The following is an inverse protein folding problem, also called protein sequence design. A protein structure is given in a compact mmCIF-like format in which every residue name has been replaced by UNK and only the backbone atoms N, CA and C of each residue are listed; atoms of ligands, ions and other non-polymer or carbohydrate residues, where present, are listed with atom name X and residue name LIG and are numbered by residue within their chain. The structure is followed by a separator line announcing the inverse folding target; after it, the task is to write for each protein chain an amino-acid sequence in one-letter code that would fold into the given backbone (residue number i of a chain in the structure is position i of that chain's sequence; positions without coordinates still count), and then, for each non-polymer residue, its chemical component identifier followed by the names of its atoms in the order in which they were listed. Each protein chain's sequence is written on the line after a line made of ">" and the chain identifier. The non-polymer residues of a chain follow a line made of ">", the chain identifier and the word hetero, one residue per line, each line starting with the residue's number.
data_IF_948821102078
#
_entry.id   IF_948821102078
#
_cell.length_a   1.000
_cell.length_b   1.000
_cell.length_c   1.000
_cell.angle_alpha   90.00
_cell.angle_beta   90.00
_cell.angle_gamma   90.00
#
_symmetry.space_group_name_H-M   'P 1'
#
loop_
_entity.id
_entity.type
_entity.pdbx_description
1 polymer ?
#
# COMPACT_ATOMS: atom_id res chain seq x y z
N UNK A 1 14.77 21.10 -22.69
CA UNK A 1 12.86 21.37 -21.25
C UNK A 1 12.58 22.40 -20.84
N UNK A 2 13.45 22.97 -20.25
CA UNK A 2 13.29 24.13 -19.45
C UNK A 2 12.79 25.76 -20.13
N UNK A 3 13.56 25.89 -20.93
CA UNK A 3 13.13 26.95 -21.59
C UNK A 3 11.87 26.87 -22.41
N UNK A 4 11.08 25.74 -22.83
CA UNK A 4 9.93 26.05 -23.31
C UNK A 4 9.07 26.03 -22.38
N UNK A 5 9.13 24.96 -21.63
CA UNK A 5 8.39 25.25 -20.05
C UNK A 5 7.67 26.72 -19.66
N UNK A 6 9.03 27.58 -19.53
CA UNK A 6 9.30 28.55 -19.17
C UNK A 6 8.18 29.67 -19.91
N UNK A 7 8.50 29.19 -21.44
CA UNK A 7 7.68 30.13 -22.10
C UNK A 7 5.59 30.04 -22.25
N UNK A 8 5.90 28.41 -22.29
CA UNK A 8 4.49 28.33 -21.48
C UNK A 8 4.17 28.78 -20.70
N UNK A 9 4.82 28.61 -19.86
CA UNK A 9 4.14 29.56 -17.91
C UNK A 9 3.94 30.94 -18.24
N UNK A 10 4.86 31.50 -18.83
CA UNK A 10 4.69 33.05 -19.23
C UNK A 10 3.50 33.73 -20.18
N UNK A 11 3.66 32.68 -21.12
CA UNK A 11 2.73 33.29 -22.61
C UNK A 11 0.93 32.47 -23.28
N UNK A 12 0.65 31.40 -22.22
CA UNK A 12 -0.40 30.63 -22.00
C UNK A 12 -1.24 30.39 -21.32
N UNK A 13 -2.60 31.34 -21.03
CA UNK A 13 -3.36 31.68 -20.33
C UNK A 13 -4.53 30.18 -20.00
N UNK A 14 -4.16 29.14 -21.19
CA UNK A 14 -5.26 27.86 -20.96
C UNK A 14 -4.26 27.21 -20.33
N UNK A 15 -5.12 26.85 -19.12
CA UNK A 15 -4.49 26.11 -17.50
C UNK A 15 -4.53 24.45 -18.18
N UNK A 16 -5.14 24.41 -19.16
CA UNK A 16 -4.84 22.99 -19.34
C UNK A 16 -3.58 22.99 -20.20
N UNK A 17 -3.13 23.35 -20.70
CA UNK A 17 -1.31 23.34 -21.46
C UNK A 17 -0.40 23.51 -20.54
N UNK A 18 -0.70 24.42 -19.71
CA UNK A 18 0.13 24.68 -18.31
C UNK A 18 0.23 23.39 -17.45
N UNK A 19 -1.06 22.87 -17.16
CA UNK A 19 -0.77 21.75 -16.54
C UNK A 19 0.12 20.59 -17.26
N UNK A 20 -0.33 20.46 -18.42
CA UNK A 20 0.43 18.92 -18.87
C UNK A 20 2.17 19.62 -19.35
N UNK A 21 2.51 21.00 -19.09
CA UNK A 21 4.01 21.36 -19.58
C UNK A 21 4.29 20.99 -17.96
N UNK A 22 3.65 21.30 -16.79
CA UNK A 22 4.17 21.05 -15.99
C UNK A 22 4.54 19.53 -15.65
N UNK A 23 3.77 18.62 -16.10
CA UNK A 23 3.85 17.49 -15.95
C UNK A 23 4.73 16.77 -16.37
N UNK A 24 4.85 17.34 -18.04
CA UNK A 24 5.94 16.51 -18.93
C UNK A 24 7.16 17.06 -18.38
N UNK A 25 7.92 18.25 -17.61
CA UNK A 25 8.64 18.93 -16.97
C UNK A 25 9.59 18.22 -15.89
N UNK A 26 8.46 18.01 -14.62
CA UNK A 26 8.43 16.77 -13.38
C UNK A 26 9.06 15.14 -14.25
N UNK A 27 8.49 15.06 -15.13
CA UNK A 27 8.31 13.50 -16.19
C UNK A 27 10.03 13.53 -16.38
N UNK A 28 10.36 14.56 -17.32
CA UNK A 28 11.59 14.55 -17.90
C UNK A 28 12.80 15.20 -16.25
N UNK A 29 13.06 15.92 -15.78
CA UNK A 29 13.58 15.70 -14.39
C UNK A 29 13.69 14.56 -13.68
N UNK A 30 12.30 13.59 -13.24
CA UNK A 30 12.45 12.40 -12.68
C UNK A 30 13.28 11.68 -13.36
N UNK A 31 13.53 11.69 -14.41
CA UNK A 31 14.03 10.67 -15.26
C UNK A 31 15.72 11.12 -15.79
N UNK A 32 16.40 12.36 -15.70
CA UNK A 32 17.20 12.90 -15.00
C UNK A 32 17.91 12.82 -13.90
N UNK A 33 17.41 12.27 -12.87
CA UNK A 33 17.72 11.66 -11.47
C UNK A 33 17.54 13.45 -10.60
N UNK A 34 17.19 14.24 -11.08
CA UNK A 34 16.94 15.36 -10.29
C UNK A 34 15.86 15.72 -9.39
N UNK A 35 15.75 14.80 -8.55
CA UNK A 35 14.61 14.15 -7.54
C UNK A 35 13.82 15.73 -6.87
N UNK A 36 14.39 16.26 -6.43
CA UNK A 36 14.61 17.71 -5.41
C UNK A 36 13.63 18.81 -6.27
N UNK A 37 14.47 18.58 -7.40
CA UNK A 37 13.34 19.72 -8.49
C UNK A 37 12.18 19.77 -8.60
N UNK A 38 11.98 18.17 -9.23
CA UNK A 38 10.57 17.26 -9.85
C UNK A 38 9.78 17.13 -8.87
N UNK A 39 10.56 17.39 -7.42
CA UNK A 39 8.97 17.09 -5.81
C UNK A 39 8.87 18.40 -5.87
N UNK A 40 9.73 19.66 -5.61
CA UNK A 40 9.29 21.06 -5.12
C UNK A 40 8.18 21.77 -6.46
N UNK A 41 8.92 21.25 -7.67
CA UNK A 41 8.05 21.49 -8.79
C UNK A 41 6.32 20.65 -8.63
N UNK A 42 6.72 19.67 -8.09
CA UNK A 42 5.09 19.04 -8.11
C UNK A 42 4.52 19.42 -6.88
N UNK A 43 5.02 19.83 -5.49
CA UNK A 43 4.30 20.44 -4.66
C UNK A 43 3.83 21.75 -4.64
N UNK A 44 4.45 22.74 -5.88
CA UNK A 44 4.37 23.85 -5.74
C UNK A 44 3.09 24.22 -6.79
N UNK A 45 2.65 22.95 -7.27
CA UNK A 45 1.59 23.31 -8.61
C UNK A 45 0.32 22.33 -8.29
N UNK A 46 0.33 21.90 -6.81
CA UNK A 46 -1.13 21.42 -6.37
C UNK A 46 -1.71 20.65 -7.24
N UNK A 47 -1.36 19.83 -8.19
CA UNK A 47 -1.82 19.54 -9.13
C UNK A 47 -2.80 18.17 -8.77
N UNK A 48 -2.07 17.78 -7.11
CA UNK A 48 -3.04 16.75 -6.34
C UNK A 48 -4.76 16.60 -6.02
N UNK A 49 -4.87 17.73 -6.07
CA UNK A 49 -6.47 18.25 -5.64
C UNK A 49 -7.27 18.73 -7.47
N UNK A 50 -6.18 19.19 -8.18
CA UNK A 50 -7.01 19.20 -9.52
C UNK A 50 -7.06 17.92 -10.61
N UNK A 51 -6.23 16.98 -10.32
CA UNK A 51 -6.26 16.11 -11.41
C UNK A 51 -7.75 15.15 -12.07
N UNK A 52 -8.28 15.43 -10.76
CA UNK A 52 -9.74 14.04 -10.48
C UNK A 52 -10.52 14.73 -11.32
N UNK A 53 -10.81 16.48 -11.43
CA UNK A 53 -11.59 17.22 -12.58
C UNK A 53 -10.57 18.03 -13.89
N UNK A 54 -9.64 17.03 -13.91
CA UNK A 54 -9.14 17.35 -15.19
C UNK A 54 -9.27 15.84 -16.65
N UNK A 55 -9.44 16.52 -17.84
CA UNK A 55 -8.99 15.32 -18.75
C UNK A 55 -8.37 13.59 -18.84
N UNK A 56 -9.02 12.89 -18.96
CA UNK A 56 -8.50 11.56 -19.00
C UNK A 56 -6.80 11.22 -19.13
N UNK A 57 -7.05 12.02 -20.76
CA UNK A 57 -5.60 12.25 -21.49
C UNK A 57 -4.44 12.57 -20.29
N UNK A 58 -4.61 13.73 -19.52
CA UNK A 58 -3.89 14.68 -18.50
C UNK A 58 -3.68 13.62 -17.33
N UNK A 59 -4.95 13.02 -16.69
CA UNK A 59 -4.84 11.71 -15.22
C UNK A 59 -4.17 10.39 -15.99
N UNK A 60 -3.92 10.53 -17.54
CA UNK A 60 -2.75 9.30 -17.19
C UNK A 60 -1.37 9.61 -17.53
N UNK A 61 -1.14 10.98 -17.91
CA UNK A 61 -0.08 11.58 -17.41
C UNK A 61 0.39 12.04 -16.61
N UNK A 62 -0.67 12.13 -15.27
CA UNK A 62 -0.34 12.67 -13.92
C UNK A 62 -0.16 11.50 -13.37
N UNK A 63 -0.67 10.17 -13.32
CA UNK A 63 -0.36 9.05 -12.99
C UNK A 63 1.71 8.49 -13.35
N UNK A 64 1.72 8.65 -14.65
CA UNK A 64 2.90 8.39 -14.99
C UNK A 64 3.77 8.93 -14.69
N UNK A 65 3.88 10.03 -14.52
CA UNK A 65 4.86 10.97 -13.58
C UNK A 65 4.68 11.01 -12.39
N UNK A 66 3.67 10.73 -11.41
CA UNK A 66 3.84 10.61 -9.95
C UNK A 66 4.46 8.80 -10.09
N UNK A 67 4.27 7.86 -11.02
CA UNK A 67 5.28 6.47 -10.98
C UNK A 67 6.59 6.94 -11.10
N UNK A 68 6.98 7.78 -12.52
CA UNK A 68 8.16 8.12 -12.15
C UNK A 68 8.93 9.30 -10.88
N UNK A 69 7.83 9.65 -10.98
CA UNK A 69 8.81 10.09 -9.34
C UNK A 69 8.91 9.34 -8.08
N UNK A 70 8.14 8.45 -8.22
CA UNK A 70 8.32 7.77 -7.06
C UNK A 70 9.41 6.36 -7.08
N UNK A 71 9.72 6.09 -8.78
CA UNK A 71 10.90 5.20 -9.03
C UNK A 71 12.05 6.49 -9.00
N UNK A 72 12.02 8.12 -9.13
CA UNK A 72 13.27 8.76 -9.30
C UNK A 72 13.61 8.80 -7.80
N UNK A 73 12.61 8.70 -6.47
CA UNK A 73 13.05 8.75 -5.13
C UNK A 73 13.62 7.54 -4.59
N UNK A 74 12.92 6.45 -5.10
CA UNK A 74 13.68 4.96 -4.31
C UNK A 74 15.46 5.25 -5.03
N UNK A 75 15.48 5.78 -6.20
CA UNK A 75 16.76 5.48 -6.98
C UNK A 75 17.80 6.97 -6.10
N UNK A 76 16.94 7.43 -4.99
CA UNK A 76 17.85 8.55 -4.47
C UNK A 76 18.00 8.26 -2.46
N UNK A 77 17.12 6.69 -2.67
CA UNK A 77 16.84 5.95 -1.03
C UNK A 77 15.65 7.00 -0.18
N UNK A 78 15.07 7.69 -1.22
CA UNK A 78 13.76 8.12 0.12
C UNK A 78 12.57 6.90 -0.29
N UNK A 79 13.00 5.78 0.33
CA UNK A 79 12.13 4.78 0.54
C UNK A 79 10.96 4.92 1.02
N UNK A 80 10.43 6.33 2.18
CA UNK A 80 8.76 6.48 2.53
C UNK A 80 8.12 7.23 1.49
N UNK A 81 8.62 7.74 0.29
CA UNK A 81 8.18 8.80 -0.24
C UNK A 81 8.09 8.09 -1.93
N UNK A 82 8.88 7.37 -2.02
CA UNK A 82 8.91 5.91 -3.13
C UNK A 82 8.07 5.24 -2.74
N UNK A 83 7.49 4.83 -1.06
CA UNK A 83 6.65 3.69 -0.58
C UNK A 83 5.03 4.88 -1.14
N UNK A 84 4.95 5.77 -0.74
CA UNK A 84 3.45 7.19 -0.50
C UNK A 84 3.49 6.63 -1.95
N UNK A 85 3.67 7.59 -2.97
CA UNK A 85 3.76 7.73 -4.21
C UNK A 85 3.20 6.14 -5.18
N UNK A 86 3.55 5.36 -5.22
CA UNK A 86 3.50 4.43 -5.80
C UNK A 86 1.99 3.76 -4.83
N UNK A 87 2.21 3.96 -3.66
CA UNK A 87 0.81 2.74 -2.89
C UNK A 87 -0.90 3.04 -3.81
N UNK A 88 -0.36 4.83 -4.10
CA UNK A 88 -2.11 4.94 -4.66
C UNK A 88 -2.13 4.15 -6.02
N UNK A 89 -1.41 3.77 -6.72
CA UNK A 89 -1.32 3.61 -8.03
C UNK A 89 -1.41 1.96 -7.68
N UNK A 90 -0.67 1.69 -7.22
CA UNK A 90 -0.35 -0.53 -6.74
C UNK A 90 -2.03 -0.91 -5.61
N UNK A 91 -2.09 -0.30 -4.79
CA UNK A 91 -3.41 -0.56 -4.20
C UNK A 91 -4.93 -1.06 -5.09
N UNK A 92 -4.81 -0.30 -5.86
CA UNK A 92 -5.54 -0.32 -6.96
C UNK A 92 -5.99 -1.52 -7.84
N UNK A 93 -4.77 -2.35 -7.93
CA UNK A 93 -4.64 -3.54 -8.85
C UNK A 93 -5.07 -3.27 -10.22
N UNK A 94 -5.27 -1.74 -10.10
CA UNK A 94 -5.54 -1.37 -11.85
C UNK A 94 -4.69 -0.44 -12.58
N UNK A 95 -3.50 -0.84 -12.14
CA UNK A 95 -2.00 -0.20 -12.74
C UNK A 95 -1.73 -0.08 -13.98
N UNK A 96 -2.10 -1.54 -14.84
CA UNK A 96 -1.74 -1.39 -16.13
C UNK A 96 -2.84 -0.43 -17.04
N UNK A 97 -4.15 -0.14 -16.45
CA UNK A 97 -5.03 0.21 -16.98
C UNK A 97 -4.79 2.59 -16.29
N UNK A 98 -4.74 2.06 -14.94
CA UNK A 98 -4.37 4.08 -14.90
C UNK A 98 -3.29 4.39 -15.78
N UNK A 99 -2.41 3.63 -15.90
CA UNK A 99 -1.00 3.73 -17.18
C UNK A 99 -1.31 3.78 -18.39
N UNK A 100 -2.70 3.93 -18.76
CA UNK A 100 -2.96 3.34 -20.40
C UNK A 100 -2.17 2.46 -21.02
N UNK A 101 -1.17 1.44 -20.53
CA UNK A 101 -1.02 0.43 -21.00
C UNK A 101 -0.94 -0.61 -21.60
N UNK A 102 -2.31 -1.16 -20.93
CA UNK A 102 -3.25 -2.23 -21.47
C UNK A 102 -4.82 -2.19 -20.71
N UNK A 103 -5.40 -3.31 -21.01
CA UNK A 103 -7.00 -3.20 -20.60
C UNK A 103 -6.96 -4.05 -19.42
N UNK A 104 -7.51 -4.31 -18.69
CA UNK A 104 -7.88 -5.22 -17.43
C UNK A 104 -8.89 -6.25 -18.00
N UNK A 105 -8.56 -7.61 -17.99
CA UNK A 105 -9.40 -8.08 -17.96
C UNK A 105 -10.92 -8.52 -17.34
N UNK A 106 -10.74 -7.92 -16.85
CA UNK A 106 -12.55 -8.07 -15.88
C UNK A 106 -13.92 -7.28 -16.74
N UNK A 107 -14.43 -8.61 -17.12
CA UNK A 107 -15.34 -8.93 -17.71
C UNK A 107 -16.98 -8.17 -17.57
N UNK A 108 -16.84 -7.73 -16.15
CA UNK A 108 -17.98 -7.16 -15.78
C UNK A 108 -18.28 -5.63 -16.69
N UNK A 109 -19.58 -5.27 -17.35
CA UNK A 109 -19.94 -4.43 -17.97
C UNK A 109 -19.10 -3.26 -18.35
N UNK A 110 -18.56 -3.24 -19.75
CA UNK A 110 -18.20 -2.17 -20.20
C UNK A 110 -18.81 -2.30 -21.87
N UNK A 111 -19.29 -1.06 -22.06
CA UNK A 111 -19.93 -1.66 -23.68
C UNK A 111 -18.29 -1.45 -24.34
N UNK A 112 -18.90 -2.00 -25.80
CA UNK A 112 -17.97 -1.72 -26.22
C UNK A 112 -17.78 -0.55 -27.28
N UNK A 113 -18.26 0.73 -27.01
CA UNK A 113 -17.72 1.92 -27.60
C UNK A 113 -16.77 2.36 -26.31
N UNK A 114 -16.69 2.08 -25.19
CA UNK A 114 -15.92 2.54 -23.93
C UNK A 114 -14.20 1.92 -24.28
N UNK A 115 -14.17 0.30 -24.56
CA UNK A 115 -13.50 -0.22 -24.64
C UNK A 115 -12.21 0.39 -26.00
N UNK A 116 -13.34 0.70 -27.25
CA UNK A 116 -12.82 1.46 -28.30
C UNK A 116 -12.33 2.70 -28.28
N UNK A 117 -12.82 3.45 -27.40
CA UNK A 117 -12.32 4.46 -26.72
C UNK A 117 -10.70 4.04 -25.72
N UNK A 118 -11.31 3.65 -24.96
CA UNK A 118 -9.89 3.12 -24.53
C UNK A 118 -8.60 2.92 -25.14
N UNK A 119 -9.26 1.87 -26.07
CA UNK A 119 -7.66 1.60 -27.09
C UNK A 119 -7.23 2.49 -27.81
N UNK A 120 -8.17 3.72 -28.24
CA UNK A 120 -7.67 5.25 -28.61
C UNK A 120 -6.79 5.86 -27.68
N UNK A 121 -6.97 5.95 -26.65
CA UNK A 121 -5.96 6.23 -25.66
C UNK A 121 -4.89 5.54 -25.09
N UNK A 122 -4.67 4.03 -25.79
CA UNK A 122 -3.08 3.46 -25.56
C UNK A 122 -2.23 4.06 -25.48
N UNK A 123 -1.25 4.05 -25.17
CA UNK A 123 0.07 4.87 -25.37
C UNK A 123 1.25 3.49 -26.09
N UNK A 124 2.06 4.45 -27.10
CA UNK A 124 2.66 3.86 -27.85
C UNK A 124 3.78 2.44 -26.89
N UNK A 125 4.65 1.55 -27.33
CA UNK A 125 5.02 0.45 -25.94
C UNK A 125 6.40 1.02 -25.85
N UNK A 126 6.78 2.14 -26.59
CA UNK A 126 8.22 2.44 -26.36
C UNK A 126 8.16 3.43 -24.91
N UNK A 127 6.86 3.81 -24.86
CA UNK A 127 6.57 4.83 -23.91
C UNK A 127 6.31 4.02 -22.70
N UNK A 128 6.21 2.36 -22.53
CA UNK A 128 5.53 2.07 -21.69
C UNK A 128 6.47 1.91 -20.10
N UNK A 129 6.38 1.89 -19.14
CA UNK A 129 6.85 1.82 -17.82
C UNK A 129 6.10 0.05 -17.08
N UNK A 130 7.31 -0.58 -17.22
CA UNK A 130 7.42 -1.69 -16.87
C UNK A 130 6.61 -1.80 -15.29
N UNK A 131 5.32 -2.71 -15.71
CA UNK A 131 4.60 -2.81 -14.01
C UNK A 131 5.33 -3.60 -13.69
N UNK A 132 6.17 -4.59 -13.95
CA UNK A 132 6.71 -5.42 -12.92
C UNK A 132 7.74 -4.80 -11.88
N UNK A 133 8.46 -4.28 -12.65
CA UNK A 133 9.76 -2.96 -12.08
C UNK A 133 9.28 -2.56 -11.21
N UNK A 134 7.74 -1.94 -11.50
CA UNK A 134 7.15 -0.58 -10.51
C UNK A 134 6.76 -1.25 -9.38
N UNK A 135 6.16 -2.50 -9.34
CA UNK A 135 5.53 -3.48 -8.58
C UNK A 135 6.65 -3.95 -7.29
N UNK A 136 7.87 -4.37 -8.15
CA UNK A 136 8.87 -4.91 -7.51
C UNK A 136 9.46 -3.97 -6.20
N UNK A 137 9.77 -2.77 -6.95
CA UNK A 137 10.29 -1.37 -6.10
C UNK A 137 9.32 -1.47 -5.36
N UNK A 138 7.34 -0.80 -5.35
CA UNK A 138 6.44 -0.89 -4.53
C UNK A 138 6.78 -1.94 -3.19
N UNK A 139 6.97 -3.13 -3.70
CA UNK A 139 6.93 -4.25 -2.94
C UNK A 139 8.62 -4.36 -1.88
N UNK A 140 9.43 -4.08 -1.99
CA UNK A 140 10.60 -3.83 -1.82
C UNK A 140 10.73 -2.70 -0.64
N UNK A 141 10.35 -1.80 -1.18
CA UNK A 141 9.85 -0.49 -0.49
C UNK A 141 8.94 -0.24 0.68
N UNK A 142 7.93 -1.19 0.46
CA UNK A 142 6.86 -1.73 1.70
C UNK A 142 7.45 -2.46 2.46
N UNK A 143 8.41 -3.79 1.37
CA UNK A 143 9.05 -4.65 3.25
C UNK A 143 9.83 -4.03 4.00
N UNK A 144 10.96 -2.77 3.41
CA UNK A 144 11.77 -2.34 4.42
C UNK A 144 11.06 -1.35 5.77
N UNK A 145 9.65 -1.28 5.37
CA UNK A 145 8.90 -0.23 5.84
C UNK A 145 8.52 -0.92 7.03
N UNK A 146 7.74 -1.97 6.52
CA UNK A 146 6.57 -2.57 7.21
C UNK A 146 7.57 -3.87 7.98
N UNK A 147 8.68 -4.80 7.82
CA UNK A 147 9.41 -5.46 8.71
C UNK A 147 9.95 -4.97 10.05
N UNK A 148 10.40 -3.65 10.36
CA UNK A 148 11.21 -3.40 11.18
C UNK A 148 9.78 -2.92 11.80
N UNK A 149 8.32 -2.35 11.25
CA UNK A 149 7.47 -2.05 12.39
C UNK A 149 6.52 -3.43 12.88
N UNK A 150 6.39 -4.28 12.19
CA UNK A 150 5.89 -5.43 12.88
C UNK A 150 6.83 -6.17 13.99
N UNK A 151 7.98 -6.31 13.34
CA UNK A 151 8.61 -6.27 15.12
C UNK A 151 8.67 -5.43 15.86
N UNK A 152 8.66 -4.45 15.97
CA UNK A 152 8.06 -3.13 17.19
C UNK A 152 6.84 -3.44 17.57
N UNK A 153 5.82 -3.91 16.86
CA UNK A 153 4.30 -4.09 17.21
C UNK A 153 4.40 -5.24 17.36
N UNK A 154 4.96 -6.49 17.59
CA UNK A 154 4.74 -7.64 17.97
C UNK A 154 3.78 -7.67 19.68
N UNK A 155 4.71 -6.25 20.06
CA UNK A 155 3.60 -6.52 21.86
C UNK A 155 2.22 -5.36 21.78
N UNK A 156 1.93 -4.15 20.29
CA UNK A 156 0.97 -3.68 20.48
C UNK A 156 -0.49 -4.56 20.09
N UNK A 157 -1.77 -4.02 20.58
CA UNK A 157 -2.75 -4.53 20.26
C UNK A 157 -3.95 -4.35 18.71
N UNK A 158 -2.84 -2.99 18.34
CA UNK A 158 -3.14 -2.95 16.94
C UNK A 158 -2.46 -2.80 16.07
N UNK A 159 -1.53 -3.40 15.22
CA UNK A 159 -1.00 -3.43 14.04
C UNK A 159 -1.67 -2.24 12.91
N UNK A 160 -0.24 -1.48 13.34
CA UNK A 160 -1.23 -0.10 11.89
C UNK A 160 -0.36 -0.87 10.68
N UNK A 161 -1.13 -1.60 9.76
CA UNK A 161 -0.14 -2.11 8.94
C UNK A 161 -0.32 -0.54 7.67
N UNK A 162 1.16 -0.47 7.69
CA UNK A 162 1.43 0.80 6.75
C UNK A 162 0.89 0.40 4.61
N UNK A 163 0.99 -1.27 4.62
CA UNK A 163 0.51 -1.41 3.53
C UNK A 163 -0.64 -3.19 3.49
N UNK A 164 -1.36 -2.67 3.41
CA UNK A 164 -2.53 -4.14 3.25
C UNK A 164 -2.37 -4.96 2.30
N UNK A 165 -2.13 -4.47 0.94
CA UNK A 165 -1.51 -5.32 -0.23
C UNK A 165 -0.13 -6.28 0.26
N UNK A 166 0.55 -5.61 1.05
CA UNK A 166 2.27 -5.95 1.07
C UNK A 166 2.00 -7.40 2.29
N UNK A 167 0.76 -6.86 3.53
CA UNK A 167 0.29 -8.03 4.23
C UNK A 167 -0.20 -8.62 3.60
N UNK A 168 -1.32 -8.51 2.88
CA UNK A 168 -2.50 -9.56 2.11
C UNK A 168 -1.45 -11.06 1.77
N UNK A 169 -0.27 -10.68 0.92
CA UNK A 169 0.98 -11.18 0.03
C UNK A 169 1.32 -11.82 1.12
N UNK A 170 1.98 -11.56 2.02
CA UNK A 170 2.77 -12.64 2.76
C UNK A 170 1.79 -13.27 3.61
N UNK A 171 0.79 -13.09 3.85
CA UNK A 171 -0.37 -13.60 4.89
C UNK A 171 -0.71 -15.07 3.74
N UNK A 172 -0.59 -14.73 2.76
CA UNK A 172 -1.41 -15.48 1.25
C UNK A 172 -0.30 -16.86 1.08
N UNK A 173 1.35 -16.33 1.60
CA UNK A 173 2.35 -17.00 1.17
C UNK A 173 2.57 -18.01 2.72
N UNK A 174 1.82 -17.64 3.66
CA UNK A 174 1.88 -18.68 4.70
C UNK A 174 1.33 -19.66 4.55
N UNK A 175 -0.21 -18.92 4.29
CA UNK A 175 -1.16 -20.47 3.88
C UNK A 175 -0.40 -21.44 3.15
N UNK A 176 -0.04 -21.05 2.11
CA UNK A 176 0.59 -22.17 1.15
C UNK A 176 1.60 -23.44 1.69
N UNK A 177 0.90 -24.48 2.04
CA UNK A 177 1.48 -25.72 2.76
C UNK A 177 2.95 -25.88 2.18
N UNK A 178 2.97 -25.62 0.78
CA UNK A 178 4.25 -25.62 0.50
C UNK A 178 5.05 -24.51 0.00
N UNK A 179 6.17 -24.32 0.13
CA UNK A 179 7.37 -22.97 -0.59
C UNK A 179 8.35 -23.87 -0.87
N UNK A 180 8.11 -24.01 -2.09
CA UNK A 180 9.14 -23.69 -3.54
C UNK A 180 10.26 -22.86 -3.36
N UNK A 181 11.11 -23.20 -4.27
CA UNK A 181 12.34 -21.80 -4.49
C UNK A 181 11.30 -21.02 -5.11
N UNK A 182 12.08 -19.66 -4.80
CA UNK A 182 10.97 -18.65 -5.49
C UNK A 182 11.41 -18.40 -7.23
N UNK A 183 10.75 -18.59 -8.13
CA UNK A 183 10.78 -17.48 -8.97
C UNK A 183 9.96 -16.24 -10.03
N UNK A 184 8.42 -15.94 -9.35
CA UNK A 184 8.15 -14.75 -9.49
C UNK A 184 8.67 -13.55 -8.61
N UNK A 185 8.77 -11.92 -9.19
CA UNK A 185 9.27 -11.09 -8.55
C UNK A 185 8.59 -11.01 -7.03
N UNK A 186 7.70 -11.52 -7.06
CA UNK A 186 6.85 -11.49 -5.69
C UNK A 186 7.11 -12.11 -4.64
N UNK A 187 7.43 -13.74 -4.82
CA UNK A 187 8.20 -14.58 -4.58
C UNK A 187 9.39 -14.55 -3.80
N UNK A 188 10.16 -13.68 -4.78
CA UNK A 188 11.46 -13.46 -4.24
C UNK A 188 11.14 -12.59 -2.51
N UNK A 189 10.80 -11.13 -3.40
CA UNK A 189 10.21 -10.79 -2.73
C UNK A 189 9.63 -10.88 -0.85
N UNK A 190 8.96 -11.79 -1.29
CA UNK A 190 8.29 -12.45 0.24
C UNK A 190 9.13 -13.20 0.92
N UNK A 191 10.09 -14.49 0.41
CA UNK A 191 10.99 -15.24 0.86
C UNK A 191 12.27 -14.00 1.38
N UNK A 192 12.52 -12.93 0.87
CA UNK A 192 13.43 -11.95 1.12
C UNK A 192 13.07 -11.22 2.36
N UNK A 193 11.44 -11.25 3.00
CA UNK A 193 11.02 -10.67 3.80
C UNK A 193 11.02 -11.40 5.46
N UNK A 194 10.99 -13.01 4.94
CA UNK A 194 11.00 -13.84 5.97
C UNK A 194 12.86 -13.69 6.43
N UNK A 195 13.30 -14.04 5.23
CA UNK A 195 15.27 -14.08 6.02
C UNK A 195 15.39 -12.92 6.53
N UNK A 196 14.82 -11.51 6.46
CA UNK A 196 15.02 -10.10 7.12
C UNK A 196 14.26 -10.38 8.62
N UNK A 197 12.95 -11.02 8.49
CA UNK A 197 12.42 -11.23 9.68
C UNK A 197 13.33 -11.86 10.67
N UNK A 198 13.79 -13.18 10.19
CA UNK A 198 15.03 -13.74 11.06
C UNK A 198 16.40 -12.80 10.88
N UNK A 199 16.40 -11.95 10.88
CA UNK A 199 17.99 -10.97 10.88
C UNK A 199 19.08 -11.27 9.89
N UNK A 200 18.34 -12.31 8.86
CA UNK A 200 19.48 -13.08 7.93
C UNK A 200 19.56 -12.06 6.81
N UNK A 201 20.27 -10.72 6.77
CA UNK A 201 20.68 -10.53 5.72
C UNK A 201 20.83 -11.03 4.19
N UNK A 202 22.19 -11.52 4.51
CA UNK A 202 22.99 -12.51 3.62
C UNK A 202 21.97 -13.35 2.96
N UNK A 203 21.22 -14.22 3.29
CA UNK A 203 20.14 -14.89 2.69
C UNK A 203 19.47 -13.96 2.54
N UNK A 204 18.64 -12.63 2.55
CA UNK A 204 17.71 -11.51 2.25
C UNK A 204 18.63 -11.22 1.02
N UNK A 205 19.63 -10.34 0.71
CA UNK A 205 20.50 -9.86 -0.16
C UNK A 205 20.40 -10.99 -1.41
N UNK A 206 20.62 -12.32 -0.91
CA UNK A 206 20.53 -13.38 -2.05
C UNK A 206 19.14 -13.42 -3.11
N UNK A 207 18.70 -13.27 -2.34
CA UNK A 207 17.02 -13.58 -2.92
C UNK A 207 16.75 -12.19 -4.02
N UNK A 208 17.28 -11.08 -3.59
CA UNK A 208 16.90 -9.78 -4.11
C UNK A 208 17.93 -9.34 -5.43
N UNK A 209 18.94 -9.97 -5.11
CA UNK A 209 19.98 -9.89 -6.10
C UNK A 209 20.39 -11.10 -6.45
N UNK A 210 19.57 -11.53 -7.97
CA UNK A 210 19.48 -13.13 -8.30
C UNK A 210 19.40 -12.80 -10.05
N UNK A 211 20.18 -13.11 -10.36
CA UNK A 211 19.84 -13.41 -11.84
C UNK A 211 18.67 -13.16 -12.49
N UNK A 212 17.80 -13.76 -11.89
CA UNK A 212 16.66 -13.82 -12.40
C UNK A 212 15.43 -12.81 -12.37
N UNK A 213 16.20 -12.26 -10.92
CA UNK A 213 15.42 -10.26 -10.54
C UNK A 213 16.63 -9.50 -11.41
N UNK A 214 17.81 -9.83 -11.66
CA UNK A 214 18.54 -8.54 -12.71
C UNK A 214 17.93 -8.84 -14.19
N UNK A 215 17.71 -9.87 -14.74
CA UNK A 215 17.24 -10.11 -16.04
C UNK A 215 15.81 -9.30 -16.11
N UNK A 216 14.53 -9.20 -14.97
CA UNK A 216 13.63 -8.67 -15.10
C UNK A 216 13.34 -7.12 -14.37
N UNK A 217 14.29 -7.15 -13.87
CA UNK A 217 13.98 -5.40 -12.59
C UNK A 217 15.12 -4.85 -13.30
N UNK A 218 16.32 -5.20 -12.31
CA UNK A 218 17.56 -4.22 -12.28
C UNK A 218 18.45 -3.94 -13.58
N UNK A 219 17.89 -4.25 -14.72
CA UNK A 219 18.86 -3.94 -15.82
C UNK A 219 17.69 -3.11 -16.75
N UNK A 220 16.35 -2.83 -16.43
CA UNK A 220 15.97 -1.95 -17.07
C UNK A 220 15.98 -0.49 -16.22
N UNK A 221 17.06 -0.16 -15.11
CA UNK A 221 17.71 0.94 -14.89
C UNK A 221 19.08 1.03 -15.36
N UNK A 222 19.22 2.62 -15.90
CA UNK A 222 19.97 3.01 -16.83
C UNK A 222 21.30 2.83 -15.58
N UNK A 223 21.27 2.90 -14.36
CA UNK A 223 22.02 2.91 -13.12
C UNK A 223 22.27 1.71 -12.11
N UNK A 224 21.89 0.43 -12.96
CA UNK A 224 21.47 -0.57 -12.36
C UNK A 224 22.23 -0.91 -10.88
N UNK A 225 23.92 -0.67 -10.68
CA UNK A 225 24.81 -1.10 -9.97
C UNK A 225 24.72 0.12 -8.74
N UNK A 226 24.36 1.11 -8.83
CA UNK A 226 24.16 2.51 -8.21
C UNK A 226 22.48 2.00 -7.06
N UNK A 227 22.05 1.27 -7.45
CA UNK A 227 20.46 1.17 -7.01
C UNK A 227 20.49 0.17 -6.02
N UNK A 228 21.55 -1.26 -6.91
CA UNK A 228 21.58 -2.09 -6.14
C UNK A 228 22.49 -2.32 -4.70
N UNK A 229 23.45 -1.22 -4.74
CA UNK A 229 24.61 -0.74 -3.72
C UNK A 229 23.26 -0.26 -2.51
N UNK A 230 22.51 0.29 -3.26
CA UNK A 230 21.75 1.25 -2.17
C UNK A 230 20.70 0.56 -1.55
N UNK A 231 20.02 -0.05 -2.08
CA UNK A 231 19.17 -1.50 -1.96
C UNK A 231 19.91 -2.62 -0.31
N UNK A 232 20.54 -2.49 -0.98
CA UNK A 232 21.91 -4.00 -0.60
C UNK A 232 22.02 -3.00 1.18
N UNK A 233 22.49 -1.72 1.05
CA UNK A 233 23.02 -1.11 1.94
C UNK A 233 21.53 -0.78 3.20
N UNK A 234 20.78 -0.32 2.18
CA UNK A 234 19.09 -0.39 3.05
C UNK A 234 18.83 -1.37 4.33
N UNK A 235 18.96 -2.65 2.64
CA UNK A 235 19.05 -4.07 3.80
C UNK A 235 19.40 -4.24 4.87
N UNK A 236 20.86 -4.07 5.09
CA UNK A 236 21.81 -4.06 6.34
C UNK A 236 21.36 -3.01 7.24
N UNK A 237 20.69 -1.93 7.11
CA UNK A 237 20.84 -1.15 7.91
C UNK A 237 19.40 -1.63 8.83
N UNK A 238 18.25 -1.72 7.83
CA UNK A 238 17.05 -2.03 8.73
C UNK A 238 16.81 -3.78 9.22
N UNK A 239 18.12 -4.49 8.24
CA UNK A 239 17.87 -5.96 8.89
C UNK A 239 18.53 -6.14 10.71
N UNK A 240 19.76 -4.79 10.64
CA UNK A 240 20.28 -4.56 11.69
C UNK A 240 18.78 -4.09 12.62
N UNK A 241 18.20 -3.38 12.29
CA UNK A 241 17.07 -2.46 13.19
C UNK A 241 15.81 -3.90 13.74
N UNK A 242 15.46 -4.60 12.54
CA UNK A 242 14.85 -5.63 12.58
C UNK A 242 15.27 -6.68 14.02
N UNK A 243 16.61 -6.95 13.49
CA UNK A 243 17.37 -8.43 14.21
C UNK A 243 17.54 -7.97 15.81
N UNK A 244 17.63 -6.81 16.26
CA UNK A 244 17.19 -5.50 17.65
C UNK A 244 16.36 -5.78 18.15
N UNK A 245 15.19 -5.61 17.50
CA UNK A 245 14.07 -5.46 17.87
C UNK A 245 13.51 -6.80 17.94
N UNK A 246 13.57 -7.91 17.77
CA UNK A 246 13.40 -9.64 17.57
C UNK A 246 13.75 -10.17 18.61
N UNK A 247 15.13 -9.71 19.06
CA UNK A 247 16.08 -10.64 19.92
C UNK A 247 16.64 -9.34 21.17
N UNK A 248 15.76 -8.32 21.48
CA UNK A 248 15.59 -7.54 22.41
C UNK A 248 15.74 -8.27 24.06
N UNK A 249 14.37 -9.27 24.08
CA UNK A 249 14.54 -10.05 24.85
C UNK A 249 15.33 -11.05 25.48
N UNK A 250 15.93 -11.59 24.68
CA UNK A 250 17.05 -12.23 24.64
C UNK A 250 18.82 -11.72 25.45
N UNK A 251 19.25 -10.50 24.66
CA UNK A 251 20.29 -9.99 25.21
C UNK A 251 19.91 -8.77 25.92
N UNK A 252 21.11 -8.79 27.12
CA UNK A 252 21.24 -8.28 28.02
C UNK A 252 22.27 -7.10 27.72
N UNK A 253 23.28 -7.84 26.86
CA UNK A 253 24.51 -6.59 26.26
C UNK A 253 25.39 -6.90 24.81
N UNK A 254 25.43 -6.37 24.29
CA UNK A 254 25.98 -6.83 22.70
C UNK A 254 26.69 -5.47 22.44
N UNK A 255 27.96 -6.05 22.16
CA UNK A 255 29.08 -4.88 21.59
C UNK A 255 28.62 -4.54 20.42
N UNK A 256 28.85 -3.48 19.89
CA UNK A 256 29.43 -2.49 18.73
C UNK A 256 29.90 -3.06 17.89
N UNK A 257 30.78 -3.98 18.09
CA UNK A 257 32.29 -4.68 17.13
C UNK A 257 31.40 -5.55 16.45
N UNK A 258 30.78 -6.65 17.68
CA UNK A 258 30.26 -7.70 16.72
C UNK A 258 28.95 -7.99 15.90
N UNK A 259 28.13 -6.70 16.24
CA UNK A 259 26.90 -6.23 15.26
C UNK A 259 27.86 -5.74 13.80
N UNK A 260 28.97 -4.77 14.10
CA UNK A 260 29.59 -4.43 12.90
C UNK A 260 30.01 -5.23 12.14
N UNK A 261 31.09 -6.26 12.58
CA UNK A 261 30.84 -7.67 12.25
C UNK A 261 30.25 -8.37 11.31
N UNK A 262 28.80 -8.32 12.06
CA UNK A 262 27.72 -9.59 11.48
C UNK A 262 27.04 -8.85 10.64
N UNK A 263 26.60 -7.83 10.48
CA UNK A 263 25.90 -7.09 9.05
C UNK A 263 26.85 -6.09 8.47
N UNK A 264 28.29 -6.06 8.60
CA UNK A 264 29.69 -5.21 7.16
C UNK A 264 29.19 -4.34 7.14
N UNK A 265 29.15 -3.73 8.51
CA UNK A 265 28.35 -1.83 8.29
C UNK A 265 29.36 -1.38 9.57
N UNK A 266 29.84 -0.19 8.91
CA UNK A 266 31.02 0.65 9.98
C UNK A 266 30.37 1.28 11.51
N UNK A 267 31.22 0.89 12.54
CA UNK A 267 31.32 1.26 13.72
C UNK A 267 29.90 2.82 13.94
N UNK A 268 30.47 3.95 12.82
CA UNK A 268 29.76 4.59 13.16
C UNK A 268 27.97 5.06 12.50
N UNK A 269 27.85 4.21 11.68
CA UNK A 269 26.57 3.85 11.16
C UNK A 269 25.60 3.05 12.10
N UNK A 270 26.05 2.08 12.40
CA UNK A 270 25.31 1.22 13.53
C UNK A 270 25.38 1.79 14.95
N UNK A 271 25.88 2.54 15.45
CA UNK A 271 26.34 3.68 16.51
C UNK A 271 25.11 4.67 15.80
N UNK A 272 24.78 5.28 15.11
CA UNK A 272 24.02 6.50 14.49
C UNK A 272 22.35 5.66 14.43
N UNK A 273 22.32 4.41 13.55
CA UNK A 273 21.17 3.60 13.64
C UNK A 273 20.76 3.64 15.26
N UNK A 274 21.33 2.86 15.78
CA UNK A 274 21.12 2.38 17.20
C UNK A 274 20.65 3.79 17.91
N UNK A 275 21.43 4.83 18.35
CA UNK A 275 21.02 5.92 18.91
C UNK A 275 19.31 6.42 18.69
N UNK A 276 19.37 6.49 16.86
CA UNK A 276 18.03 6.83 16.71
C UNK A 276 17.23 6.04 16.95
N UNK A 277 16.90 4.60 17.24
CA UNK A 277 16.15 3.82 18.12
C UNK A 277 15.54 4.09 19.28
N UNK A 278 16.63 4.32 20.11
CA UNK A 278 16.85 4.91 21.36
C UNK A 278 15.92 6.14 21.54
N UNK A 279 16.28 7.39 20.93
CA UNK A 279 15.66 8.29 20.68
C UNK A 279 14.25 8.56 20.28
N UNK A 280 13.85 7.38 19.27
CA UNK A 280 12.49 7.53 18.47
C UNK A 280 11.54 6.05 20.15
N UNK A 281 12.35 6.02 21.01
CA UNK A 281 11.82 4.81 21.90
C UNK A 281 10.97 3.60 21.41
N UNK A 282 11.66 3.34 20.49
CA UNK A 282 11.83 2.10 19.78
C UNK A 282 12.48 0.89 20.55
N UNK A 283 13.24 1.37 21.50
CA UNK A 283 14.07 0.71 22.01
C UNK A 283 14.75 0.89 23.60
N UNK A 284 14.36 0.11 23.86
CA UNK A 284 14.51 0.68 25.81
C UNK A 284 16.19 0.01 25.91
N UNK A 285 17.22 0.55 25.52
CA UNK A 285 18.62 0.55 25.54
C UNK A 285 18.98 1.88 26.29
N UNK A 286 20.18 1.42 27.09
CA UNK A 286 21.17 2.29 26.76
C UNK A 286 22.50 1.87 26.09
N UNK A 287 23.47 2.84 25.69
CA UNK A 287 24.44 2.61 25.26
C UNK A 287 25.86 3.43 26.14
N UNK A 288 26.56 2.46 26.23
CA UNK A 288 27.96 2.91 27.27
C UNK A 288 29.02 3.40 26.24
N UNK A 289 29.39 4.69 26.08
CA UNK A 289 30.39 5.13 24.97
C UNK A 289 31.92 4.72 25.80
N UNK A 290 32.12 4.45 26.48
CA UNK A 290 33.85 4.06 26.87
C UNK A 290 33.82 2.36 27.18
N UNK A 291 32.49 1.30 26.41
CA UNK A 291 32.87 0.05 26.77
C UNK A 291 32.29 -0.40 25.03
N UNK A 292 32.05 0.46 23.82
CA UNK A 292 30.88 0.24 23.08
C UNK A 292 30.16 -0.94 23.02
N UNK A 293 29.26 -0.98 24.04
CA UNK A 293 28.51 -1.88 24.51
C UNK A 293 26.98 -1.50 24.55
N UNK A 294 26.00 -2.06 24.14
CA UNK A 294 24.53 -1.69 24.26
C UNK A 294 24.00 -2.40 25.76
N UNK A 295 23.09 -1.94 26.16
CA UNK A 295 22.52 -2.71 27.59
C UNK A 295 21.22 -2.55 27.53
N UNK A 296 20.79 -3.36 27.19
CA UNK A 296 19.27 -3.46 26.92
C UNK A 296 18.88 -3.73 28.81
N UNK A 297 17.59 -2.57 28.63
CA UNK A 297 16.58 -2.55 29.54
C UNK A 297 15.88 -3.64 29.74
N UNK A 298 15.82 -4.32 30.61
CA UNK A 298 14.78 -5.81 30.62
C UNK A 298 13.01 -5.27 31.16
N UNK A 299 12.94 -3.94 30.74
CA UNK A 299 11.59 -3.33 30.81
C UNK A 299 10.15 -3.98 29.99
N UNK A 300 10.76 -4.99 29.27
CA UNK A 300 9.68 -6.02 28.18
C UNK A 300 8.17 -6.38 28.97
N UNK A 301 7.22 -6.12 29.02
CA UNK A 301 6.18 -6.45 29.89
C UNK A 301 5.62 -8.30 29.24
N UNK A 302 5.89 -9.06 30.68
CA UNK A 302 5.49 -10.80 30.59
C UNK A 302 4.09 -10.76 29.46
N UNK A 303 4.16 -11.79 28.71
CA UNK A 303 3.32 -12.56 28.37
C UNK A 303 1.63 -12.09 29.13
N UNK A 304 1.45 -12.26 30.31
CA UNK A 304 0.48 -12.34 31.24
C UNK A 304 0.30 -10.52 31.06
N UNK A 305 1.51 -9.63 31.66
CA UNK A 305 1.40 -8.33 31.49
C UNK A 305 0.60 -7.76 30.43
N UNK A 306 1.22 -8.06 28.85
CA UNK A 306 0.69 -8.16 27.81
C UNK A 306 -0.78 -8.37 27.82
N UNK A 307 -1.39 -9.59 27.86
CA UNK A 307 -2.71 -9.87 28.13
C UNK A 307 -3.51 -8.96 28.78
N UNK A 308 -3.24 -8.60 29.93
CA UNK A 308 -3.23 -7.62 30.67
C UNK A 308 -3.70 -5.99 30.19
N UNK A 309 -2.59 -5.52 29.31
CA UNK A 309 -2.49 -4.38 29.17
C UNK A 309 -3.40 -4.77 27.66
N UNK A 310 -3.92 -5.27 27.00
CA UNK A 310 -4.64 -5.61 25.79
C UNK A 310 -6.55 -6.16 25.95
N UNK A 311 -6.40 -6.71 27.72
CA UNK A 311 -8.08 -6.31 28.14
C UNK A 311 -8.56 -4.97 28.55
N UNK A 312 -7.25 -4.41 29.25
CA UNK A 312 -7.37 -2.95 29.55
C UNK A 312 -7.71 -2.11 28.26
N UNK A 313 -7.14 -2.06 27.18
CA UNK A 313 -7.36 -1.37 26.09
C UNK A 313 -8.66 -1.64 25.65
N UNK A 314 -9.10 -2.74 25.31
CA UNK A 314 -10.28 -3.21 25.27
C UNK A 314 -11.71 -2.78 26.01
N UNK A 315 -11.80 -3.07 27.46
CA UNK A 315 -12.34 -2.71 28.55
C UNK A 315 -12.59 -0.95 28.10
N UNK A 316 -11.85 0.02 27.82
CA UNK A 316 -11.49 0.60 27.66
C UNK A 316 -12.55 1.34 26.00
N UNK A 317 -12.56 0.52 25.46
CA UNK A 317 -12.78 0.62 24.06
C UNK A 317 -14.23 0.43 23.88
N UNK A 318 -14.86 -0.45 24.98
CA UNK A 318 -15.83 -1.46 25.41
C UNK A 318 -16.64 0.08 25.91
N UNK A 319 -16.21 0.67 27.13
CA UNK A 319 -16.29 1.73 27.93
C UNK A 319 -17.28 2.83 27.21
N UNK A 320 -16.26 3.51 25.54
CA UNK A 320 -16.02 4.25 25.09
C UNK A 320 -17.62 3.98 24.17
N UNK A 321 -17.86 3.26 23.69
CA UNK A 321 -18.98 2.23 22.97
C UNK A 321 -20.00 2.22 23.72
N UNK A 322 -20.15 1.70 25.19
CA UNK A 322 -20.97 2.20 25.94
C UNK A 322 -21.71 3.72 26.12
N UNK A 323 -20.49 4.64 26.13
CA UNK A 323 -20.72 5.81 26.03
C UNK A 323 -21.61 6.54 25.06
N UNK A 324 -21.18 6.28 24.10
CA UNK A 324 -21.55 6.61 22.42
C UNK A 324 -23.17 5.84 22.16
N UNK A 325 -23.30 4.49 23.68
CA UNK A 325 -24.94 4.02 23.41
C UNK A 325 -25.78 4.68 24.24
N UNK A 326 -24.72 5.36 25.14
CA UNK A 326 -26.08 6.03 26.31
C UNK A 326 -26.37 7.77 25.99
N UNK A 327 -25.18 8.29 25.20
CA UNK A 327 -25.68 9.94 24.78
C UNK A 327 -26.39 10.01 24.33
N UNK A 328 -27.40 9.16 23.13
CA UNK A 328 -28.33 9.28 22.14
C UNK A 328 -29.49 8.64 23.22
N UNK A 329 -29.35 8.34 24.76
CA UNK A 329 -30.49 7.38 25.48
C UNK A 329 -30.78 8.82 26.45
N UNK A 330 -29.56 9.52 26.53
CA UNK A 330 -30.09 10.66 27.28
C UNK A 330 -30.57 11.73 26.78
N UNK A 331 -30.25 12.11 25.34
CA UNK A 331 -30.64 13.23 24.52
C UNK A 331 -32.11 12.83 24.27
N UNK A 332 -32.75 11.87 24.16
CA UNK A 332 -34.39 11.33 24.27
C UNK A 332 -34.76 11.21 25.86
N UNK A 333 -35.76 12.32 26.31
CA UNK A 333 -36.51 12.49 27.40
C UNK A 333 -36.92 11.01 27.95
N UNK A 334 -36.97 10.36 29.42
CA UNK A 334 -36.87 9.46 29.46
C UNK A 334 -38.56 8.83 29.54
N UNK A 335 -39.44 8.65 28.52
CA UNK A 335 -40.56 8.52 28.61
C UNK A 335 -40.93 7.03 28.61
N UNK A 336 -40.56 6.33 29.81
CA UNK A 336 -40.84 5.09 30.33
C UNK A 336 -41.06 4.18 29.62
N UNK A 337 -41.60 2.60 29.88
CA UNK A 337 -41.38 1.51 28.76
C UNK A 337 -42.01 1.38 28.22
N UNK A 338 -42.83 2.14 27.57
CA UNK A 338 -44.09 2.10 26.19
C UNK A 338 -43.53 2.12 25.19
N UNK A 339 -42.01 2.97 24.84
CA UNK A 339 -42.23 3.39 23.36
C UNK A 339 -41.39 2.41 22.55
N UNK A 340 -41.64 1.34 22.17
CA UNK A 340 -41.23 -0.02 21.60
C UNK A 340 -42.53 -0.02 20.67
N UNK A 341 -43.44 0.53 20.41
CA UNK A 341 -44.61 -0.12 20.07
C UNK A 341 -45.49 1.28 19.29
N UNK A 342 -45.20 2.11 18.67
CA UNK A 342 -45.97 3.16 17.94
C UNK A 342 -45.78 4.01 17.02
N UNK A 343 -45.16 3.49 15.61
CA UNK A 343 -44.85 4.40 14.23
C UNK A 343 -45.23 3.92 13.29
N UNK A 344 -46.90 3.41 12.94
CA UNK A 344 -47.45 2.91 11.73
C UNK A 344 -48.72 3.63 11.97
N UNK A 345 -49.21 4.66 11.16
CA UNK A 345 -50.58 4.64 10.74
C UNK A 345 -50.49 6.34 11.40
N UNK A 346 -50.72 7.93 10.66
CA UNK A 346 -51.23 7.97 9.38
C UNK A 346 -51.01 9.40 9.27
N UNK A 347 -51.24 9.88 7.90
CA UNK A 347 -51.16 11.32 7.36
C UNK A 347 -52.19 11.22 6.03
N UNK A 348 -53.22 11.20 5.99
CA UNK A 348 -54.27 11.44 5.09
C UNK A 348 -54.96 12.69 5.81
N UNK A 349 -55.09 13.74 5.20
CA UNK A 349 -55.66 14.38 4.19
C UNK A 349 -55.29 16.08 4.17
N UNK A 350 -54.97 16.94 3.02
CA UNK A 350 -56.46 17.15 1.34
C UNK A 350 -55.31 18.04 1.32
N UNK A 351 -55.81 18.03 -0.47
CA UNK A 351 -55.46 19.76 -1.61
C UNK A 351 -54.83 19.20 -2.77
N UNK A 352 -55.55 18.58 -3.93
CA UNK A 352 -56.49 19.01 -4.58
C UNK A 352 -55.95 20.45 -5.88
N UNK A 353 -55.78 19.70 -6.70
CA UNK A 353 -56.18 20.06 -7.86
C UNK A 353 -56.09 19.26 -9.15
N UNK A 354 -57.23 18.76 -10.19
CA UNK A 354 -57.21 18.96 -11.26
C UNK A 354 -56.76 17.12 -12.36
N UNK A 355 -57.76 16.65 -12.87
CA UNK A 355 -57.51 15.83 -13.80
C UNK A 355 -57.59 16.69 -15.23
N UNK A 356 -57.22 15.80 -16.23
CA UNK A 356 -57.76 14.60 -16.69
C UNK A 356 -56.61 13.37 -17.46
N UNK A 357 -57.41 11.82 -17.62
CA UNK A 357 -57.54 10.75 -18.59
C UNK A 357 -56.15 11.01 -19.61
N UNK A 358 -55.48 10.10 -19.48
CA UNK A 358 -55.06 9.18 -20.36
C UNK A 358 -55.28 7.45 -20.32
N UNK A 359 -55.70 6.92 -20.84
CA UNK A 359 -55.34 5.27 -20.35
C UNK A 359 -54.61 4.58 -21.53
N UNK A 360 -53.95 3.61 -20.91
CA UNK A 360 -53.25 2.41 -21.62
C UNK A 360 -52.99 1.61 -20.83
N UNK A 361 -53.54 0.93 -21.69
CA UNK A 361 -53.22 -1.20 -20.93
C UNK A 361 -51.47 -1.77 -20.90
N UNK A 362 -51.40 -1.90 -19.54
CA UNK A 362 -50.47 -3.12 -19.88
C UNK A 362 -50.84 -3.68 -18.54
N UNK A 363 -50.43 -5.37 -18.61
CA UNK A 363 -50.69 -6.04 -17.49
C UNK A 363 -49.50 -6.38 -17.93
N UNK A 364 -48.96 -7.19 -16.03
CA UNK A 364 -48.53 -8.42 -16.22
C UNK A 364 -48.22 -8.31 -14.32
N UNK A 365 -48.96 -8.81 -13.51
CA UNK A 365 -48.61 -8.97 -12.08
C UNK A 365 -48.09 -10.09 -11.83
N UNK A 366 -47.17 -9.76 -10.74
CA UNK A 366 -46.04 -10.47 -10.13
C UNK A 366 -46.41 -11.85 -9.49
N UNK A 367 -46.27 -13.19 -9.69
CA UNK A 367 -46.83 -13.97 -8.71
C UNK A 367 -45.44 -15.06 -8.65
N UNK A 368 -44.58 -15.00 -7.63
CA UNK A 368 -44.00 -16.41 -7.12
C UNK A 368 -43.66 -17.42 -7.55
N UNK A 369 -42.12 -18.16 -7.45
CA UNK A 369 -41.44 -18.17 -6.46
C UNK A 369 -41.29 -19.89 -6.43
N UNK A 370 -40.18 -20.32 -6.22
CA UNK A 370 -39.81 -22.21 -5.79
C UNK A 370 -39.48 -22.80 -7.60
N UNK A 371 -38.47 -23.24 -7.71
CA UNK A 371 -38.37 -24.22 -7.91
C UNK A 371 -36.68 -24.60 -8.33
N UNK A 372 -35.92 -24.93 -7.14
CA UNK A 372 -34.55 -25.16 -6.88
C UNK A 372 -34.11 -26.44 -7.06
N UNK A 373 -34.63 -27.37 -7.60
CA UNK A 373 -34.30 -28.87 -7.32
C UNK A 373 -34.16 -29.68 -8.47
N UNK A 374 -34.40 -29.51 -9.50
CA UNK A 374 -34.67 -30.52 -10.64
C UNK A 374 -33.32 -30.46 -11.89
N UNK A 375 -32.24 -29.78 -11.84
CA UNK A 375 -30.76 -29.71 -12.62
C UNK A 375 -30.12 -30.42 -12.11
N UNK A 376 -30.09 -31.63 -11.03
CA UNK A 376 -28.79 -32.42 -10.58
C UNK A 376 -29.60 -33.85 -10.97
N UNK A 377 -30.68 -34.16 -11.74
CA UNK A 377 -31.10 -35.66 -11.69
C UNK A 377 -30.45 -35.67 -13.53
N UNK A 378 -30.00 -34.71 -14.19
CA UNK A 378 -29.65 -35.01 -15.98
C UNK A 378 -28.32 -35.13 -15.81
N UNK A 379 -27.63 -35.47 -14.91
CA UNK A 379 -25.94 -35.82 -14.94
C UNK A 379 -25.20 -37.18 -14.85
N UNK A 380 -26.17 -37.69 -14.39
CA UNK A 380 -25.92 -39.60 -13.48
C UNK A 380 -25.94 -40.59 -14.59
N UNK A 381 -26.86 -40.27 -15.56
CA UNK A 381 -27.37 -41.53 -17.02
C UNK A 381 -26.38 -41.15 -18.27
N UNK A 382 -25.23 -40.55 -18.55
CA UNK A 382 -24.68 -40.86 -19.47
C UNK A 382 -22.92 -41.01 -19.11
N UNK A 383 -22.86 -42.15 -17.97
CA UNK A 383 -21.60 -42.69 -18.21
C UNK A 383 -21.56 -44.05 -18.08
N UNK A 384 -22.57 -44.88 -18.28
CA UNK A 384 -22.81 -46.47 -18.21
C UNK A 384 -23.34 -46.97 -20.01
N UNK A 385 -22.48 -46.84 -20.96
CA UNK A 385 -22.28 -47.99 -21.82
C UNK A 385 -21.51 -48.07 -23.29
N UNK A 386 -20.85 -48.98 -23.35
CA UNK A 386 -19.80 -48.90 -24.30
C UNK A 386 -18.57 -48.38 -23.92
#
# INVERSE_FOLDING_TARGET
>A
MERLCKEVYARDDTKRLRQRAMLCQIYHLALHDKWHQARDLMLMSHLQAIVDHSDVSTQILYNRTICQLGLCAFRHSFIKEAHQGLSEIQNTQRAKELLAQGIAMRQQERTAEQEKLERARQIPYHMHINVELMECVYLICSMLLEIPHMASQEYELRRRLLSRSFHYQLKQSEKSSLIGPPENTREHVVAASRAMLNGDWKKCRDFIVNDKMDAKVWNLFRNSDKVKEMVIRRIQEESLRTYLLMYSTVYTTVSLETLSQLFELDKSTVHSVISKMIISEELSASLDEPTDCLIMHRVEPSRLQLLALHLTDKLTQLADSNEQILEPRAGRSYTGPGAWYGLRQERTTTEQQQRPNRMTYQESSNKNRWNANLQNRRRMEQRVRY
#
